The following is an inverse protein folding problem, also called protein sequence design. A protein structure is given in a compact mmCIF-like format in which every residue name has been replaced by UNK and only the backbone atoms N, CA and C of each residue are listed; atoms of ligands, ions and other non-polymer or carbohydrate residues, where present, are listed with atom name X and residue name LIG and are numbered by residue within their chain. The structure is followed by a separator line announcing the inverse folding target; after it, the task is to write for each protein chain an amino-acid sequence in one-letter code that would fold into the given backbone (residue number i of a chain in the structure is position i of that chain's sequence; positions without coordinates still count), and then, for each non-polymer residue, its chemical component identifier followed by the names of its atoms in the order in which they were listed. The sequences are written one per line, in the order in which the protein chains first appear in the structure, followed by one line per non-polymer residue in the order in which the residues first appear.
data_IF_473148018836
#
_entry.id   IF_473148018836
#
_cell.length_a   1.000
_cell.length_b   1.000
_cell.length_c   1.000
_cell.angle_alpha   90.00
_cell.angle_beta   90.00
_cell.angle_gamma   90.00
#
_symmetry.space_group_name_H-M   'P 1'
#
loop_
_entity.id
_entity.type
_entity.pdbx_description
1 polymer ?
#
# COMPACT_ATOMS: atom_id res chain seq x y z
N UNK A 1 -27.42 -2.77 -11.79
CA UNK A 1 -26.56 -1.54 -11.55
C UNK A 1 -26.05 -1.81 -9.83
N UNK A 2 -24.55 -2.48 -10.16
CA UNK A 2 -23.79 -2.62 -9.19
C UNK A 2 -23.48 -1.63 -8.51
N UNK A 3 -23.99 -1.42 -7.05
CA UNK A 3 -23.74 0.25 -6.35
C UNK A 3 -21.71 -0.15 -6.34
N UNK A 4 -21.44 0.60 -6.14
CA UNK A 4 -19.82 0.72 -5.61
C UNK A 4 -19.61 0.33 -4.09
N UNK A 5 -19.45 -0.56 -4.06
CA UNK A 5 -19.90 -1.07 -2.24
C UNK A 5 -18.24 -0.48 -1.93
N UNK A 6 -18.80 0.22 -0.41
CA UNK A 6 -17.20 0.45 0.63
C UNK A 6 -16.49 -0.65 0.72
N UNK A 7 -16.82 -1.49 0.55
CA UNK A 7 -15.65 -3.00 0.48
C UNK A 7 -15.11 -3.51 -0.56
N UNK A 8 -15.99 -2.87 -2.01
CA UNK A 8 -15.28 -3.10 -3.10
C UNK A 8 -14.13 -2.36 -3.64
N UNK A 9 -15.09 -0.80 -2.94
CA UNK A 9 -13.98 0.60 -2.82
C UNK A 9 -12.66 0.21 -1.88
N UNK A 10 -12.87 -0.42 -1.22
CA UNK A 10 -11.74 -0.82 -0.12
C UNK A 10 -10.39 -1.92 -0.77
N UNK A 11 -11.12 -2.95 -1.41
CA UNK A 11 -10.61 -4.31 -1.84
C UNK A 11 -9.39 -3.73 -2.86
N UNK A 12 -9.43 -2.30 -3.73
CA UNK A 12 -8.84 -2.10 -4.49
C UNK A 12 -7.87 -0.76 -3.63
N UNK A 13 -7.76 -0.91 -2.74
CA UNK A 13 -6.84 0.28 -1.81
C UNK A 13 -5.32 0.06 -2.08
N UNK A 14 -4.29 -0.99 -2.06
CA UNK A 14 -3.02 -1.50 -1.51
C UNK A 14 -2.11 -0.84 -1.88
N UNK A 15 -2.05 -0.04 -3.22
CA UNK A 15 -1.00 0.48 -3.06
C UNK A 15 -1.24 2.44 -2.61
N UNK A 16 -2.55 2.51 -2.89
CA UNK A 16 -2.77 3.85 -1.87
C UNK A 16 -1.90 3.47 -0.14
N UNK A 17 -2.40 2.38 0.51
CA UNK A 17 -2.22 1.78 1.76
C UNK A 17 -0.60 1.57 1.66
N UNK A 18 0.00 1.45 0.71
CA UNK A 18 1.49 1.24 0.59
C UNK A 18 2.11 2.86 0.83
N UNK A 19 1.20 3.29 0.09
CA UNK A 19 1.86 5.10 -0.16
C UNK A 19 1.88 5.71 1.21
N UNK A 20 0.82 5.39 2.27
CA UNK A 20 0.52 5.78 3.62
C UNK A 20 1.97 5.14 4.05
N UNK A 21 1.64 3.83 4.22
CA UNK A 21 2.96 3.58 5.43
C UNK A 21 4.07 3.58 4.83
N UNK A 22 4.26 4.02 3.41
CA UNK A 22 6.14 4.31 2.96
C UNK A 22 6.32 5.66 3.73
N UNK A 23 4.72 7.01 3.82
CA UNK A 23 4.79 8.01 3.90
C UNK A 23 4.68 8.60 5.59
N UNK A 24 3.95 7.42 6.68
CA UNK A 24 4.19 7.69 7.46
C UNK A 24 4.22 7.02 8.50
N UNK A 25 4.83 6.01 8.15
CA UNK A 25 5.44 4.63 9.22
C UNK A 25 6.45 5.41 10.16
N UNK A 26 6.50 5.38 11.08
CA UNK A 26 7.11 6.22 12.69
C UNK A 26 8.65 4.89 12.56
N UNK A 27 8.08 3.66 12.94
CA UNK A 27 9.10 2.75 12.81
C UNK A 27 10.14 2.79 11.50
N UNK A 28 9.92 2.94 10.50
CA UNK A 28 10.88 3.19 9.13
C UNK A 28 11.94 4.25 9.43
N UNK A 29 11.71 5.59 10.43
CA UNK A 29 12.99 6.15 10.66
C UNK A 29 13.43 6.05 12.09
N UNK A 30 13.08 4.76 12.50
CA UNK A 30 13.61 4.46 14.09
C UNK A 30 15.21 3.39 13.74
N UNK A 31 16.21 3.18 14.26
CA UNK A 31 17.42 2.93 14.26
C UNK A 31 16.88 1.48 14.90
N UNK A 32 17.05 0.33 14.24
CA UNK A 32 17.45 -0.83 14.87
C UNK A 32 15.74 -1.39 15.06
N UNK A 33 15.00 -0.62 14.22
CA UNK A 33 13.77 -1.08 14.51
C UNK A 33 13.77 -2.23 14.16
N UNK A 34 14.17 -3.31 13.14
CA UNK A 34 13.99 -4.66 13.16
C UNK A 34 14.30 -5.88 13.99
N UNK A 35 14.82 -5.73 15.12
CA UNK A 35 15.03 -5.75 16.38
C UNK A 35 14.28 -5.70 17.09
N UNK A 36 13.54 -5.17 17.08
CA UNK A 36 12.02 -4.58 17.77
C UNK A 36 11.08 -5.11 17.20
N UNK A 37 10.40 -5.16 16.25
CA UNK A 37 9.60 -5.90 15.05
C UNK A 37 10.00 -7.03 14.91
N UNK A 38 10.77 -7.61 14.92
CA UNK A 38 10.84 -8.93 14.32
C UNK A 38 12.03 -9.79 15.80
N UNK A 39 11.53 -10.67 16.02
CA UNK A 39 12.15 -11.39 16.78
C UNK A 39 13.29 -11.90 16.06
N UNK A 40 15.09 -11.57 16.41
CA UNK A 40 15.76 -12.27 15.62
C UNK A 40 15.56 -13.69 16.15
N UNK A 41 17.32 -14.21 15.01
CA UNK A 41 17.45 -15.82 15.34
C UNK A 41 18.03 -16.22 16.46
N UNK A 42 17.28 -17.03 17.55
CA UNK A 42 16.89 -17.69 19.22
C UNK A 42 18.81 -16.79 19.90
N UNK A 43 18.80 -15.85 19.80
CA UNK A 43 20.01 -15.21 20.57
C UNK A 43 19.06 -14.31 21.63
N UNK A 44 17.67 -14.16 21.63
CA UNK A 44 16.56 -12.79 22.15
C UNK A 44 16.13 -14.36 23.51
N UNK A 45 16.40 -14.01 23.95
CA UNK A 45 15.36 -14.34 25.74
C UNK A 45 14.36 -14.47 25.14
N UNK A 46 13.03 -15.18 25.72
CA UNK A 46 11.80 -14.83 26.09
C UNK A 46 11.60 -13.08 26.62
N UNK A 47 12.35 -13.40 27.45
CA UNK A 47 11.62 -11.85 28.32
C UNK A 47 12.83 -10.41 27.79
N UNK A 48 13.85 -10.37 26.87
CA UNK A 48 14.09 -9.91 26.04
C UNK A 48 13.06 -9.60 24.89
N UNK A 49 12.71 -10.73 23.81
CA UNK A 49 11.42 -10.39 23.33
C UNK A 49 9.84 -9.96 23.74
N UNK A 50 9.64 -10.12 24.59
CA UNK A 50 8.70 -9.67 25.28
C UNK A 50 8.57 -8.41 25.20
N UNK A 51 9.78 -7.46 26.20
CA UNK A 51 10.25 -5.91 26.16
C UNK A 51 10.22 -5.67 24.92
N UNK A 52 10.78 -5.96 23.58
CA UNK A 52 10.78 -5.53 22.19
C UNK A 52 9.57 -5.55 21.54
N UNK A 53 8.51 -6.47 22.28
CA UNK A 53 7.22 -6.38 21.49
C UNK A 53 6.13 -5.40 22.47
N UNK A 54 6.22 -5.10 23.62
CA UNK A 54 6.10 -4.02 24.63
C UNK A 54 6.36 -2.81 23.58
N UNK A 55 7.65 -2.29 23.37
CA UNK A 55 7.63 -1.24 22.52
C UNK A 55 7.63 -1.09 21.54
N UNK A 56 7.48 -2.33 20.16
CA UNK A 56 7.00 -2.04 19.17
C UNK A 56 5.75 -1.81 19.19
N UNK A 57 4.55 -2.34 20.28
CA UNK A 57 3.13 -1.97 20.18
C UNK A 57 2.70 -0.97 20.34
N UNK A 58 3.91 -0.19 21.46
CA UNK A 58 3.72 1.08 22.09
C UNK A 58 4.29 2.06 20.68
N UNK A 59 4.86 1.88 20.05
CA UNK A 59 5.54 2.64 19.19
C UNK A 59 4.23 2.94 17.78
N UNK A 60 3.71 1.02 17.58
CA UNK A 60 2.67 1.16 16.34
C UNK A 60 1.17 2.45 17.19
N UNK A 61 0.77 2.13 18.16
CA UNK A 61 -0.64 3.12 18.96
C UNK A 61 -0.35 4.45 18.41
N UNK A 62 0.73 5.18 18.29
CA UNK A 62 0.82 6.06 18.05
C UNK A 62 1.44 6.35 16.84
N UNK A 63 1.74 5.48 15.74
CA UNK A 63 1.98 5.44 14.23
C UNK A 63 0.81 5.86 13.42
N UNK A 64 0.83 7.11 12.39
CA UNK A 64 -0.80 7.50 11.51
C UNK A 64 -0.68 6.39 10.67
N UNK A 65 0.30 6.06 10.27
CA UNK A 65 0.25 4.47 8.98
C UNK A 65 -0.35 3.34 9.99
N UNK A 66 -0.95 3.50 11.08
CA UNK A 66 -1.23 1.65 12.21
C UNK A 66 -1.83 0.68 11.10
N UNK A 67 -2.89 2.05 11.23
CA UNK A 67 -4.68 1.31 10.18
C UNK A 67 -4.13 0.97 8.84
N UNK A 68 -3.50 1.27 8.17
CA UNK A 68 -2.65 0.97 6.90
C UNK A 68 -1.78 -0.04 7.03
N UNK A 69 -1.12 -0.20 7.72
CA UNK A 69 -0.11 -1.15 8.35
C UNK A 69 -0.87 -2.55 8.94
N UNK A 70 -1.65 -2.63 9.58
CA UNK A 70 -2.89 -3.72 9.78
C UNK A 70 -2.99 -3.92 8.37
N UNK A 71 -4.28 -3.23 7.62
CA UNK A 71 -4.56 -4.29 6.30
C UNK A 71 -3.85 -4.25 5.66
N UNK A 72 -2.81 -4.21 5.40
CA UNK A 72 -2.01 -4.83 4.18
C UNK A 72 -1.05 -5.68 5.18
N UNK A 73 -0.65 -6.18 6.17
CA UNK A 73 -0.09 -7.35 7.05
C UNK A 73 -1.24 -8.53 6.73
N UNK A 74 -2.43 -7.71 7.03
CA UNK A 74 -3.67 -9.03 6.82
C UNK A 74 -4.34 -9.36 5.20
N UNK A 75 -3.99 -8.33 4.41
CA UNK A 75 -4.28 -8.84 3.20
C UNK A 75 -2.44 -9.78 2.74
N UNK A 76 -1.50 -9.71 2.96
CA UNK A 76 0.03 -10.20 3.08
C UNK A 76 -0.19 -11.52 3.57
N UNK A 77 -1.02 -12.15 4.51
CA UNK A 77 -0.95 -13.32 4.79
C UNK A 77 0.61 -13.24 6.26
N UNK A 78 0.45 -12.02 6.70
CA UNK A 78 1.90 -11.99 8.01
C UNK A 78 0.95 -12.51 9.30
N UNK A 79 2.40 -13.07 10.12
CA UNK A 79 1.88 -13.63 11.27
C UNK A 79 1.01 -15.32 11.13
N UNK A 80 1.78 -16.16 11.77
CA UNK A 80 1.36 -17.14 12.29
C UNK A 80 0.24 -17.63 13.42
N UNK A 81 -0.34 -18.48 13.27
CA UNK A 81 -1.27 -18.90 14.32
C UNK A 81 -0.09 -19.14 15.41
N UNK A 82 -0.37 -19.03 16.76
CA UNK A 82 0.48 -19.61 17.86
C UNK A 82 2.00 -19.55 17.74
N UNK A 83 2.20 -17.96 16.84
CA UNK A 83 3.57 -17.42 16.61
C UNK A 83 3.89 -16.05 17.13
N UNK A 84 4.34 -15.79 18.17
CA UNK A 84 4.26 -14.29 18.05
C UNK A 84 6.04 -14.13 17.99
N UNK A 85 6.43 -14.06 16.61
CA UNK A 85 7.93 -13.53 16.23
C UNK A 85 7.78 -11.94 15.65
N UNK A 86 6.82 -11.64 15.40
CA UNK A 86 6.86 -10.19 14.60
C UNK A 86 6.17 -9.45 15.19
N UNK A 87 5.82 -8.14 15.29
CA UNK A 87 4.49 -6.86 15.58
C UNK A 87 4.47 -6.01 14.23
N UNK A 88 3.23 -6.43 13.81
CA UNK A 88 3.06 -5.33 12.70
C UNK A 88 1.69 -4.47 12.21
N UNK A 89 1.44 -3.28 12.38
CA UNK A 89 -0.08 -2.63 12.41
C UNK A 89 -0.64 -2.56 13.86
N UNK A 90 0.15 -3.20 14.52
CA UNK A 90 0.17 -2.98 16.21
C UNK A 90 -0.59 -4.60 16.53
N UNK A 91 -0.33 -4.78 15.72
CA UNK A 91 -0.98 -6.95 16.57
C UNK A 91 0.64 -7.39 16.38
N UNK A 92 0.14 -8.40 17.61
CA UNK A 92 1.33 -9.49 17.00
C UNK A 92 1.12 -10.58 15.57
N UNK A 93 1.72 -11.33 15.12
CA UNK A 93 1.86 -12.20 14.31
C UNK A 93 0.79 -12.97 14.56
N UNK A 94 0.76 -13.83 15.91
CA UNK A 94 -0.98 -14.75 16.25
C UNK A 94 -2.62 -14.08 15.93
N UNK A 95 -1.76 -12.42 16.91
CA UNK A 95 -3.39 -11.87 16.65
C UNK A 95 -3.88 -11.31 14.90
N UNK A 96 -2.18 -11.25 14.32
CA UNK A 96 -3.15 -10.63 12.93
C UNK A 96 -3.44 -12.20 12.44
N UNK A 97 -2.78 -13.65 12.69
CA UNK A 97 -3.65 -14.72 12.07
C UNK A 97 -5.03 -14.62 12.87
N UNK A 98 -5.46 -14.58 14.26
CA UNK A 98 -6.91 -14.53 14.48
C UNK A 98 -7.36 -13.47 13.87
N UNK A 99 -7.12 -12.02 13.98
CA UNK A 99 -7.86 -11.22 12.80
C UNK A 99 -8.39 -11.98 11.24
N UNK A 100 -7.26 -12.19 10.55
CA UNK A 100 -7.63 -12.74 9.57
C UNK A 100 -8.54 -13.72 9.38
N UNK A 101 -8.33 -14.94 10.50
CA UNK A 101 -9.62 -15.57 10.25
C UNK A 101 -11.07 -15.39 10.71
N UNK A 102 -10.78 -14.42 11.82
CA UNK A 102 -12.33 -13.77 11.93
C UNK A 102 -12.81 -12.70 10.81
N UNK A 103 -11.99 -12.19 10.25
CA UNK A 103 -12.43 -11.19 8.65
C UNK A 103 -11.98 -12.01 7.48
N UNK A 104 -12.44 -13.62 7.21
CA UNK A 104 -11.32 -13.89 6.30
C UNK A 104 -11.97 -13.58 4.85
N UNK A 105 -13.47 -13.46 5.05
CA UNK A 105 -14.25 -13.29 3.63
C UNK A 105 -14.19 -11.93 3.08
N UNK A 106 -13.98 -10.76 4.09
CA UNK A 106 -13.17 -9.68 3.43
C UNK A 106 -11.86 -9.79 3.41
N UNK A 107 -11.22 -10.38 3.90
CA UNK A 107 -9.61 -10.08 3.53
C UNK A 107 -9.21 -10.93 1.98
N UNK A 108 -10.47 -12.20 2.24
CA UNK A 108 -10.14 -12.72 0.53
C UNK A 108 -11.05 -11.98 -0.85
N UNK A 109 -11.86 -11.23 -0.30
CA UNK A 109 -12.23 -10.49 -1.09
C UNK A 109 -11.18 -9.53 -1.46
N UNK A 110 -10.96 -8.18 -0.94
CA UNK A 110 -9.97 -7.86 -1.13
C UNK A 110 -8.21 -8.14 -1.59
N UNK A 111 -7.68 -9.18 -1.04
CA UNK A 111 -6.76 -9.99 -1.71
C UNK A 111 -7.18 -10.06 -3.57
N UNK A 112 -8.21 -10.67 -3.36
CA UNK A 112 -8.74 -10.66 -5.00
C UNK A 112 -8.79 -9.50 -6.02
N UNK A 113 -9.23 -8.39 -4.64
CA UNK A 113 -9.21 -7.00 -5.79
C UNK A 113 -7.74 -6.75 -6.15
N UNK A 114 -7.03 -6.68 -5.17
CA UNK A 114 -5.31 -6.57 -5.43
C UNK A 114 -4.85 -7.26 -6.44
N UNK A 115 -5.17 -8.30 -6.71
CA UNK A 115 -4.91 -9.40 -7.78
C UNK A 115 -4.79 -8.88 -8.85
N UNK A 116 -6.16 -7.86 -9.36
CA UNK A 116 -6.87 -7.19 -10.41
C UNK A 116 -5.41 -6.46 -10.95
N UNK A 117 -4.73 -6.98 -12.13
CA UNK A 117 -4.04 -6.55 -12.91
C UNK A 117 -4.69 -5.56 -13.66
N UNK A 118 -5.53 -4.67 -13.49
CA UNK A 118 -6.03 -3.31 -14.24
C UNK A 118 -5.74 -2.85 -13.44
N UNK A 119 -6.21 -2.85 -11.96
CA UNK A 119 -5.84 -2.04 -10.71
C UNK A 119 -4.74 -1.22 -10.85
N UNK A 120 -3.83 -2.81 -10.76
CA UNK A 120 -2.53 -1.84 -10.46
C UNK A 120 -1.67 -1.14 -11.81
N UNK A 121 -2.01 -1.48 -12.86
CA UNK A 121 -1.80 -0.73 -13.99
C UNK A 121 -2.25 0.85 -13.65
N UNK A 122 -3.18 0.98 -13.04
CA UNK A 122 -3.95 2.40 -13.02
C UNK A 122 -2.97 3.24 -11.91
N UNK A 123 -3.06 2.02 -10.57
CA UNK A 123 -2.27 3.27 -9.17
C UNK A 123 -0.60 3.15 -9.69
N UNK A 124 0.08 2.30 -10.75
CA UNK A 124 1.59 2.45 -11.22
C UNK A 124 1.49 3.95 -11.88
N UNK A 125 0.48 4.11 -13.22
CA UNK A 125 0.55 4.70 -13.99
C UNK A 125 0.11 6.34 -13.45
N UNK A 126 -0.91 6.39 -12.26
CA UNK A 126 -0.96 7.48 -11.49
C UNK A 126 -0.18 7.72 -11.16
N UNK A 127 0.51 7.47 -10.27
CA UNK A 127 2.14 7.38 -9.43
C UNK A 127 3.25 7.95 -10.40
N UNK A 128 3.19 7.19 -11.40
CA UNK A 128 3.98 7.80 -12.20
C UNK A 128 4.02 9.21 -12.78
N UNK A 129 2.43 9.57 -12.77
CA UNK A 129 2.24 10.45 -13.30
C UNK A 129 2.30 11.68 -12.38
N UNK A 130 1.91 11.39 -11.14
CA UNK A 130 2.13 12.34 -10.38
C UNK A 130 3.75 13.03 -10.06
N UNK A 131 4.60 11.81 -10.48
CA UNK A 131 6.00 12.36 -10.15
C UNK A 131 6.59 13.41 -11.30
N UNK A 132 6.12 12.40 -12.28
CA UNK A 132 6.29 13.56 -13.65
C UNK A 132 5.99 15.40 -13.62
N UNK A 133 4.55 15.02 -13.00
CA UNK A 133 4.38 16.20 -12.29
C UNK A 133 5.36 17.49 -11.21
N UNK A 134 5.66 16.54 -10.05
CA UNK A 134 6.86 17.01 -9.10
C UNK A 134 7.57 17.37 -10.38
N UNK A 135 8.33 16.77 -10.83
CA UNK A 135 9.95 16.71 -11.96
C UNK A 135 9.46 18.07 -12.93
N UNK A 136 8.42 18.64 -13.29
CA UNK A 136 8.20 19.29 -14.55
C UNK A 136 9.63 20.68 -13.89
N UNK A 137 10.27 21.02 -14.71
CA UNK A 137 11.48 22.05 -14.25
C UNK A 137 10.34 23.71 -14.29
N UNK A 138 10.53 24.45 -13.60
CA UNK A 138 9.83 25.87 -14.14
C UNK A 138 10.54 26.47 -15.01
N UNK A 139 10.30 26.72 -16.26
CA UNK A 139 10.52 27.66 -16.97
C UNK A 139 11.99 27.58 -17.64
N UNK A 140 12.48 27.54 -18.13
CA UNK A 140 14.39 27.95 -18.61
C UNK A 140 13.92 27.62 -20.59
N UNK A 141 14.33 29.32 -20.90
CA UNK A 141 14.31 28.87 -22.24
C UNK A 141 15.37 28.65 -23.25
N UNK A 142 16.14 27.59 -22.92
CA UNK A 142 17.23 26.94 -23.75
C UNK A 142 16.67 26.40 -24.37
N UNK A 143 17.09 25.98 -25.73
CA UNK A 143 17.03 24.74 -26.36
C UNK A 143 16.85 23.11 -26.06
N UNK A 144 17.96 23.14 -25.02
CA UNK A 144 18.33 21.93 -24.18
C UNK A 144 17.09 21.79 -23.37
N UNK A 145 16.85 22.71 -22.76
CA UNK A 145 15.20 23.00 -22.05
C UNK A 145 14.28 22.70 -22.31
N UNK A 146 13.93 23.27 -23.45
CA UNK A 146 12.65 23.13 -24.67
C UNK A 146 12.61 21.51 -24.86
N UNK A 147 13.45 20.73 -25.24
CA UNK A 147 13.51 19.27 -25.82
C UNK A 147 13.53 18.56 -24.87
N UNK A 148 13.72 19.15 -23.62
CA UNK A 148 13.89 17.46 -22.73
C UNK A 148 12.13 18.49 -22.07
N UNK A 149 11.36 19.51 -21.98
CA UNK A 149 10.21 19.71 -21.54
C UNK A 149 9.48 18.97 -22.48
N UNK A 150 9.53 19.16 -24.24
CA UNK A 150 8.79 17.83 -25.01
C UNK A 150 9.14 16.56 -24.78
N UNK A 151 9.94 15.89 -24.53
CA UNK A 151 10.06 14.70 -24.42
C UNK A 151 9.40 14.45 -22.61
N UNK A 152 9.10 15.50 -21.98
CA UNK A 152 8.52 15.14 -20.25
C UNK A 152 6.90 14.94 -21.11
N UNK A 153 6.65 15.93 -21.59
CA UNK A 153 5.46 16.22 -22.17
C UNK A 153 4.71 15.67 -22.97
N UNK A 154 5.33 14.53 -23.57
CA UNK A 154 5.34 13.24 -25.00
C UNK A 154 5.18 12.35 -23.66
N UNK A 155 6.13 11.63 -22.84
CA UNK A 155 5.55 10.96 -21.83
C UNK A 155 4.87 11.15 -20.64
N UNK A 156 4.60 12.24 -20.55
CA UNK A 156 2.91 12.75 -19.55
C UNK A 156 1.76 12.49 -20.42
N UNK A 157 1.79 12.44 -21.86
CA UNK A 157 0.55 12.24 -22.74
C UNK A 157 0.52 11.06 -22.58
N UNK A 158 1.14 10.38 -23.02
CA UNK A 158 1.52 8.67 -23.37
C UNK A 158 0.87 8.03 -21.80
N UNK A 159 1.02 8.80 -20.73
CA UNK A 159 0.90 7.93 -18.91
C UNK A 159 -0.33 8.16 -18.78
N UNK A 160 -0.99 9.44 -19.60
CA UNK A 160 -2.21 9.69 -19.38
C UNK A 160 -3.17 9.01 -20.09
N UNK A 161 -2.74 8.14 -21.39
CA UNK A 161 -3.99 7.63 -22.70
C UNK A 161 -3.57 6.45 -21.90
N UNK A 162 -2.82 5.69 -21.63
CA UNK A 162 -2.76 4.04 -21.04
C UNK A 162 -3.61 4.24 -19.27
N UNK A 163 -3.95 5.60 -18.92
CA UNK A 163 -4.02 5.52 -17.38
C UNK A 163 -5.61 5.59 -17.82
N UNK A 164 -6.34 6.78 -19.10
CA UNK A 164 -7.60 6.93 -19.52
C UNK A 164 -7.86 5.41 -19.79
N UNK A 165 -7.20 4.59 -20.72
CA UNK A 165 -7.61 3.41 -21.38
C UNK A 165 -8.09 2.03 -20.29
N UNK A 166 -6.86 2.03 -19.37
CA UNK A 166 -7.11 0.79 -17.77
C UNK A 166 -8.18 1.26 -17.11
N UNK A 167 -8.48 3.10 -17.01
CA UNK A 167 -9.90 3.46 -16.34
C UNK A 167 -11.54 2.87 -17.32
N UNK A 168 -11.09 3.04 -18.55
CA UNK A 168 -12.27 2.86 -19.61
C UNK A 168 -12.43 1.61 -19.78
N UNK A 169 -11.49 0.63 -19.98
CA UNK A 169 -11.58 -0.77 -19.61
C UNK A 169 -12.37 -1.54 -18.47
N UNK A 170 -11.73 -1.09 -17.30
CA UNK A 170 -12.54 -1.40 -15.96
C UNK A 170 -13.92 -0.79 -15.71
N UNK A 171 -14.01 0.43 -16.58
CA UNK A 171 -15.89 0.70 -16.85
C UNK A 171 -16.72 -0.21 -17.12
N UNK A 172 -15.98 -0.56 -18.48
CA UNK A 172 -16.69 -1.85 -19.23
C UNK A 172 -17.02 -2.93 -18.34
N UNK A 173 -16.03 -3.32 -17.68
CA UNK A 173 -15.80 -4.72 -17.15
C UNK A 173 -16.77 -4.59 -15.74
N UNK A 174 -17.29 -3.22 -15.42
CA UNK A 174 -18.10 -3.40 -14.24
C UNK A 174 -19.46 -3.06 -14.85
N UNK A 175 -19.66 -2.90 -15.94
CA UNK A 175 -21.08 -2.90 -16.92
C UNK A 175 -21.80 -1.20 -16.23
N UNK A 176 -20.44 -0.12 -16.67
CA UNK A 176 -20.84 1.36 -16.27
C UNK A 176 -20.97 2.00 -17.94
N UNK A 177 -20.59 1.54 -19.17
CA UNK A 177 -20.39 2.21 -20.19
C UNK A 177 -21.54 2.19 -21.12
N UNK A 178 -23.32 1.71 -19.90
CA UNK A 178 -24.21 2.08 -20.71
C UNK A 178 -25.09 3.30 -20.39
N UNK A 179 -24.12 4.42 -19.93
CA UNK A 179 -24.69 5.69 -19.62
C UNK A 179 -23.95 7.12 -20.28
N UNK A 180 -24.03 6.84 -21.53
CA UNK A 180 -23.90 8.17 -22.60
C UNK A 180 -23.01 8.44 -23.35
#
# INVERSE_FOLDING_TARGET
MDIMTPDKARGLRRPVLQAAVDAGSVCATTPDAHEIFFRGDRSQTPVEWEAAKDAALSMCRACPARAACEELGLRNGDGLPGVDDMVRGGHTGSELAALRTADAKRIAGAVAADAEPTWNGIVRLSNKLRRQAIAMPSSGRTKTCQESNDDLNASVRRTVAELSELKRRRRAENGWDNAA
#
